data_IF_496187106024
#
_entry.id   IF_496187106024
#
_cell.length_a   1.000
_cell.length_b   1.000
_cell.length_c   1.000
_cell.angle_alpha   90.00
_cell.angle_beta   90.00
_cell.angle_gamma   90.00
#
_symmetry.space_group_name_H-M   'P 1'
#
loop_
_entity.id
_entity.type
_entity.pdbx_description
1 polymer ?
#
# COMPACT_ATOMS: atom_id res chain seq x y z
N UNK A 1 -6.42 -1.74 -12.02
CA UNK A 1 -5.44 -1.48 -11.19
C UNK A 1 -4.06 -0.69 -11.77
N UNK A 2 -3.09 -1.76 -12.32
CA UNK A 2 -1.91 -1.93 -13.34
C UNK A 2 -1.29 -0.33 -13.62
N UNK A 3 -2.29 0.35 -14.52
CA UNK A 3 -2.02 2.21 -14.54
C UNK A 3 -1.70 3.05 -13.30
N UNK A 4 -2.43 2.42 -12.04
CA UNK A 4 -1.91 3.42 -11.03
C UNK A 4 -0.83 2.76 -10.13
N UNK A 5 -1.09 1.62 -10.00
CA UNK A 5 0.68 1.32 -9.49
C UNK A 5 1.41 1.17 -10.42
N UNK A 6 1.79 1.43 -11.83
CA UNK A 6 3.24 1.91 -12.02
C UNK A 6 3.36 3.10 -12.26
N UNK A 7 1.65 4.20 -12.58
CA UNK A 7 1.85 6.11 -12.24
C UNK A 7 2.94 6.01 -11.03
N UNK A 8 2.28 5.44 -9.96
CA UNK A 8 2.94 5.73 -8.72
C UNK A 8 4.27 4.52 -8.01
N UNK A 9 4.75 4.24 -8.90
CA UNK A 9 5.70 3.28 -8.74
C UNK A 9 5.62 2.20 -7.87
N UNK A 10 4.49 1.63 -7.52
CA UNK A 10 4.27 0.51 -7.04
C UNK A 10 5.24 -0.86 -7.27
N UNK A 11 5.80 -2.15 -6.38
CA UNK A 11 6.09 -2.64 -6.19
C UNK A 11 5.51 -3.92 -7.20
N UNK A 12 6.08 -5.09 -7.60
CA UNK A 12 5.37 -6.24 -7.93
C UNK A 12 4.78 -6.84 -6.43
N UNK A 13 3.83 -7.65 -6.86
CA UNK A 13 2.93 -7.93 -5.63
C UNK A 13 3.77 -9.12 -5.20
N UNK A 14 3.86 -9.32 -3.74
CA UNK A 14 4.71 -10.19 -2.62
C UNK A 14 3.71 -10.70 -1.58
N UNK A 15 3.98 -12.23 -1.40
CA UNK A 15 2.80 -12.30 -0.05
C UNK A 15 3.09 -12.06 1.02
N UNK A 16 2.51 -11.55 2.00
CA UNK A 16 2.83 -10.95 3.54
C UNK A 16 3.15 -12.26 4.10
N UNK A 17 4.57 -12.20 4.85
CA UNK A 17 4.22 -13.09 5.75
C UNK A 17 5.06 -12.35 7.17
N UNK A 18 4.59 -11.07 7.25
CA UNK A 18 4.41 -10.39 8.42
C UNK A 18 3.22 -10.78 9.34
N UNK A 19 2.45 -10.85 8.92
CA UNK A 19 0.59 -10.99 9.50
C UNK A 19 -0.04 -9.54 9.67
N UNK A 20 0.58 -8.76 9.07
CA UNK A 20 -0.27 -7.51 9.59
C UNK A 20 -1.19 -7.43 8.05
N UNK A 21 -1.33 -7.85 7.22
CA UNK A 21 -2.14 -8.31 6.01
C UNK A 21 -3.09 -9.60 5.41
N UNK A 22 -3.23 -10.03 6.84
CA UNK A 22 -4.19 -11.36 6.59
C UNK A 22 -3.06 -12.27 5.92
N UNK A 23 -2.04 -12.07 5.94
CA UNK A 23 -1.29 -13.44 4.60
C UNK A 23 -1.62 -12.66 3.14
N UNK A 24 -2.61 -11.52 2.60
CA UNK A 24 -2.44 -11.75 1.38
C UNK A 24 -1.51 -11.37 0.56
N UNK A 25 -1.62 -11.03 -0.88
CA UNK A 25 -0.40 -10.30 -1.52
C UNK A 25 -0.69 -9.16 -1.35
N UNK A 26 0.34 -8.22 -1.13
CA UNK A 26 0.53 -7.02 -1.05
C UNK A 26 1.70 -6.44 -2.16
N UNK A 27 1.02 -5.29 -2.40
CA UNK A 27 2.48 -3.94 -3.24
C UNK A 27 2.57 -2.91 -2.35
N UNK A 28 3.83 -1.73 -2.49
CA UNK A 28 4.09 -1.12 -2.21
C UNK A 28 5.03 0.08 -2.46
N UNK A 29 4.57 1.15 -2.51
CA UNK A 29 5.35 2.84 -2.96
C UNK A 29 6.21 3.23 -2.40
N UNK A 30 7.14 3.34 -2.55
CA UNK A 30 8.08 4.50 -1.08
C UNK A 30 7.52 5.67 -1.00
N UNK A 31 7.25 6.53 0.03
CA UNK A 31 6.90 7.74 0.46
C UNK A 31 8.26 8.52 0.93
N UNK A 32 8.80 7.63 1.21
CA UNK A 32 10.18 8.24 1.94
C UNK A 32 10.86 7.01 2.95
N UNK A 33 12.01 7.17 3.03
CA UNK A 33 13.04 6.09 3.59
C UNK A 33 12.30 4.81 4.72
N UNK A 34 11.09 5.54 5.14
CA UNK A 34 10.68 4.92 6.59
C UNK A 34 9.02 4.95 5.85
N UNK A 35 8.90 5.57 5.25
CA UNK A 35 7.01 5.57 5.31
C UNK A 35 6.56 4.89 4.07
N UNK A 36 5.20 4.19 4.21
CA UNK A 36 5.33 3.61 2.65
C UNK A 36 3.56 3.56 2.59
N UNK A 37 3.00 3.59 1.11
CA UNK A 37 2.04 2.97 0.77
C UNK A 37 1.74 1.59 0.51
N UNK A 38 0.75 0.62 0.66
CA UNK A 38 0.08 -0.46 0.87
C UNK A 38 -0.80 -0.63 0.22
N UNK A 39 -0.60 -1.72 -0.88
CA UNK A 39 -1.81 -1.99 -1.15
C UNK A 39 -2.08 -3.57 -0.97
N UNK A 40 -3.22 -3.72 0.15
CA UNK A 40 -3.17 -4.84 -0.15
C UNK A 40 -4.12 -5.65 -0.93
N UNK A 41 -4.29 -7.28 -1.60
CA UNK A 41 -4.99 -7.50 -2.15
C UNK A 41 -5.91 -7.92 -1.64
N UNK A 42 -7.21 -7.80 -1.48
CA UNK A 42 -8.14 -8.85 -1.31
C UNK A 42 -8.58 -10.09 -1.90
N UNK A 43 -9.62 -10.78 -1.91
CA UNK A 43 -10.23 -11.67 -2.75
C UNK A 43 -10.98 -10.94 -3.45
N UNK A 44 -11.77 -9.38 -3.33
CA UNK A 44 -12.58 -8.73 -4.11
C UNK A 44 -12.46 -7.41 -4.23
N UNK A 45 -11.26 -6.86 -3.84
CA UNK A 45 -10.77 -5.65 -3.92
C UNK A 45 -9.43 -5.01 -3.54
N UNK A 46 -9.21 -4.02 -3.18
CA UNK A 46 -7.92 -3.95 -2.65
C UNK A 46 -8.00 -2.70 -1.35
N UNK A 47 -7.11 -2.82 -0.46
CA UNK A 47 -7.06 -1.89 0.78
C UNK A 47 -6.13 -1.07 0.55
N UNK A 48 -6.15 -0.01 0.92
CA UNK A 48 -4.98 1.11 0.91
C UNK A 48 -4.17 1.41 2.27
N UNK A 49 -3.60 1.48 2.35
CA UNK A 49 -2.83 1.65 4.22
C UNK A 49 -1.71 2.56 4.17
N UNK A 50 -1.23 3.53 4.80
CA UNK A 50 0.22 3.85 5.27
C UNK A 50 0.64 3.18 6.30
N UNK A 51 1.60 3.24 6.16
CA UNK A 51 2.70 1.90 7.06
C UNK A 51 4.04 3.21 6.98
N UNK A 52 4.56 2.84 8.59
CA UNK A 52 6.05 2.94 8.45
C UNK A 52 6.81 1.75 9.15
N UNK A 53 7.96 1.39 8.20
CA UNK A 53 8.87 0.58 8.62
C UNK A 53 10.10 1.08 9.21
N UNK A 54 11.10 0.13 9.20
CA UNK A 54 12.81 0.73 10.06
C UNK A 54 13.42 0.75 8.43
N UNK A 55 13.04 0.08 7.31
CA UNK A 55 12.89 0.32 6.24
C UNK A 55 12.42 -0.41 5.06
N UNK A 56 12.53 -0.62 3.69
CA UNK A 56 11.64 -1.63 2.80
C UNK A 56 12.23 -2.51 2.69
N UNK A 57 12.92 -2.89 3.34
CA UNK A 57 12.94 -4.97 3.31
C UNK A 57 12.33 -5.58 4.67
N UNK A 58 11.90 -4.69 5.35
CA UNK A 58 10.88 -5.33 6.12
C UNK A 58 9.16 -5.32 5.72
N UNK A 59 9.16 -4.76 4.72
CA UNK A 59 7.84 -5.15 4.12
C UNK A 59 7.56 -6.69 3.41
N UNK A 60 6.59 -7.10 3.92
CA UNK A 60 6.04 -8.05 4.03
C UNK A 60 6.52 -9.65 5.07
N UNK A 61 7.38 -9.05 5.68
CA UNK A 61 8.61 -10.15 6.33
C UNK A 61 8.37 -9.72 7.96
N UNK A 62 8.16 -8.38 8.74
CA UNK A 62 8.13 -7.92 9.46
C UNK A 62 6.94 -6.94 9.63
N UNK A 63 5.92 -6.93 10.82
CA UNK A 63 5.04 -6.19 10.90
C UNK A 63 5.40 -4.78 11.12
N UNK A 64 4.66 -4.03 10.42
CA UNK A 64 4.78 -2.30 10.58
C UNK A 64 5.24 -1.78 11.86
N UNK A 65 5.93 -0.77 12.08
CA UNK A 65 5.58 -0.07 13.33
C UNK A 65 4.81 1.19 13.54
N UNK A 66 3.86 1.21 12.44
CA UNK A 66 2.94 1.88 11.99
C UNK A 66 2.35 1.37 10.93
N UNK A 67 0.52 1.15 10.90
CA UNK A 67 -0.23 1.05 9.95
C UNK A 67 -1.42 1.68 10.25
N UNK A 68 -2.30 2.51 9.04
CA UNK A 68 -3.24 3.09 9.26
C UNK A 68 -3.88 2.71 8.27
N UNK A 69 -5.12 2.33 7.73
CA UNK A 69 -5.96 2.57 7.06
C UNK A 69 -6.48 3.81 6.64
N UNK A 70 -5.99 3.80 4.78
CA UNK A 70 -6.52 4.89 4.24
C UNK A 70 -7.95 4.56 3.63
N UNK A 71 -8.07 3.76 3.02
CA UNK A 71 -9.11 3.38 2.00
C UNK A 71 -9.35 2.07 2.10
N UNK A 72 -10.40 1.21 2.32
CA UNK A 72 -11.13 0.07 2.14
C UNK A 72 -11.92 -0.32 0.85
N UNK A 73 -11.51 -1.22 0.01
CA UNK A 73 -12.19 -1.48 -0.93
C UNK A 73 -11.83 -0.52 -2.02
N UNK A 74 -10.72 -0.01 -2.31
CA UNK A 74 -9.98 1.16 -2.96
C UNK A 74 -10.50 0.99 -4.36
N UNK A 75 -11.68 1.91 -5.12
CA UNK A 75 -11.85 1.98 -6.13
C UNK A 75 -11.65 3.03 -6.62
N UNK A 76 -10.59 3.01 -7.69
CA UNK A 76 -10.36 3.79 -8.71
C UNK A 76 -11.22 4.77 -9.05
N UNK A 77 -12.28 4.76 -9.78
CA UNK A 77 -13.47 4.92 -10.54
C UNK A 77 -13.86 6.35 -9.34
N UNK A 78 -13.96 5.88 -7.73
CA UNK A 78 -13.84 7.37 -7.04
C UNK A 78 -13.06 8.27 -7.01
N UNK A 79 -13.45 9.81 -7.21
CA UNK A 79 -12.39 10.53 -7.51
C UNK A 79 -11.90 10.86 -5.71
N UNK A 80 -12.62 10.50 -4.67
CA UNK A 80 -12.23 10.50 -3.17
C UNK A 80 -11.05 10.11 -2.69
N UNK A 81 -11.11 8.50 -4.05
CA UNK A 81 -10.18 7.56 -3.79
C UNK A 81 -8.60 7.75 -4.81
N UNK A 82 -9.22 8.35 -5.60
CA UNK A 82 -7.55 8.95 -6.26
C UNK A 82 -7.40 10.06 -5.46
N UNK A 83 -8.22 11.11 -4.91
CA UNK A 83 -7.32 12.15 -4.45
C UNK A 83 -6.57 11.48 -2.87
N UNK A 84 -7.03 10.68 -2.17
CA UNK A 84 -6.48 10.21 -1.22
C UNK A 84 -4.98 9.88 -1.69
N UNK A 85 -4.64 9.32 -2.75
CA UNK A 85 -3.38 8.53 -2.91
C UNK A 85 -2.69 9.70 -3.67
N UNK A 86 -3.49 10.79 -3.96
CA UNK A 86 -2.33 11.88 -4.57
C UNK A 86 -2.13 12.84 -3.60
N UNK A 87 -2.26 12.90 -2.62
CA UNK A 87 -2.17 13.58 -1.37
C UNK A 87 -1.11 13.42 -1.21
N UNK A 88 -0.50 12.23 -0.73
CA UNK A 88 1.10 11.59 -0.74
C UNK A 88 2.07 11.54 -1.77
N UNK A 89 1.75 12.07 -3.24
CA UNK A 89 2.87 12.00 -4.11
C UNK A 89 2.89 13.43 -4.79
N UNK A 90 1.95 14.43 -4.26
CA UNK A 90 1.89 15.67 -4.71
C UNK A 90 2.34 16.74 -3.63
N UNK A 91 3.84 16.88 -4.13
CA UNK A 91 4.79 17.96 -3.85
C UNK A 91 4.93 19.28 -4.35
#
# INVERSE_FOLDING_TARGET
MENIFKYYQFSDFLTDASGAFSSNEICFSELNETHFLIFEKTATSYNLYVSRFKNKKEIGKNPPEILEILIENYDKSIPEHRNALKQYFDD
#
